data_IF_324316160374
#
_entry.id   IF_324316160374
#
_cell.length_a   1.000
_cell.length_b   1.000
_cell.length_c   1.000
_cell.angle_alpha   90.00
_cell.angle_beta   90.00
_cell.angle_gamma   90.00
#
_symmetry.space_group_name_H-M   'P 1'
#
loop_
_entity.id
_entity.type
_entity.pdbx_description
1 polymer ?
#
# COMPACT_ATOMS: atom_id res chain seq x y z
N UNK A 1 -4.52 -5.08 17.60
CA UNK A 1 -4.17 -4.49 16.98
C UNK A 1 -3.49 -3.02 17.61
N UNK A 2 -2.16 -2.63 17.30
CA UNK A 2 -1.47 -1.96 18.39
C UNK A 2 -1.71 -0.73 17.29
N UNK A 3 -2.51 0.70 17.72
CA UNK A 3 -2.87 1.93 17.11
C UNK A 3 -2.41 3.11 17.94
N UNK A 4 -2.04 4.04 16.80
CA UNK A 4 -1.94 5.16 17.38
C UNK A 4 -3.18 5.64 17.57
N UNK A 5 -3.62 6.18 18.96
CA UNK A 5 -4.65 7.42 18.69
C UNK A 5 -4.62 8.44 18.07
N UNK A 6 -5.29 8.10 16.94
CA UNK A 6 -5.55 9.65 16.29
C UNK A 6 -6.70 9.63 15.32
N UNK A 7 -7.69 10.24 15.49
CA UNK A 7 -9.06 9.75 15.68
C UNK A 7 -9.49 9.92 14.39
N UNK A 8 -8.87 10.72 13.25
CA UNK A 8 -9.17 10.82 11.80
C UNK A 8 -8.09 9.55 11.00
N UNK A 9 -7.52 8.62 11.55
CA UNK A 9 -6.86 7.74 10.69
C UNK A 9 -6.96 5.97 10.32
N UNK A 10 -7.38 6.07 11.99
CA UNK A 10 -8.45 4.47 12.51
C UNK A 10 -9.78 4.34 11.70
N UNK A 11 -10.31 5.13 10.63
CA UNK A 11 -11.30 4.49 10.58
C UNK A 11 -11.91 3.06 9.78
N UNK A 12 -10.47 2.50 9.63
CA UNK A 12 -11.10 0.79 9.71
C UNK A 12 -11.37 -0.08 10.76
N UNK A 13 -11.11 0.77 11.96
CA UNK A 13 -11.33 -0.38 13.08
C UNK A 13 -13.10 -0.79 13.10
N UNK A 14 -13.52 0.37 12.39
CA UNK A 14 -15.33 0.11 12.91
C UNK A 14 -15.38 -1.27 11.84
N UNK A 15 -14.58 -1.44 10.79
CA UNK A 15 -14.90 -2.82 9.94
C UNK A 15 -14.30 -4.41 10.64
N UNK A 16 -13.85 -4.27 11.66
CA UNK A 16 -13.03 -5.33 12.06
C UNK A 16 -13.91 -6.37 12.92
N UNK A 17 -13.51 -7.30 12.62
CA UNK A 17 -14.54 -8.88 13.28
C UNK A 17 -14.84 -8.54 14.35
N UNK A 18 -15.96 -8.65 15.36
CA UNK A 18 -15.93 -9.14 16.69
C UNK A 18 -15.09 -9.65 17.64
N UNK A 19 -14.48 -10.35 16.84
CA UNK A 19 -13.21 -11.07 17.75
C UNK A 19 -11.87 -10.90 17.77
N UNK A 20 -11.99 -9.34 17.11
CA UNK A 20 -10.94 -8.54 16.94
C UNK A 20 -10.66 -7.86 18.28
N UNK A 21 -9.80 -8.21 18.91
CA UNK A 21 -9.48 -6.91 20.40
C UNK A 21 -8.85 -5.86 19.72
N UNK A 22 -9.01 -4.12 19.65
CA UNK A 22 -8.23 -3.02 19.66
C UNK A 22 -7.86 -3.11 21.01
N UNK A 23 -6.58 -2.72 21.38
CA UNK A 23 -5.78 -1.87 22.20
C UNK A 23 -5.02 -0.70 22.11
N UNK A 24 -5.10 0.04 22.27
CA UNK A 24 -3.95 1.44 22.00
C UNK A 24 -3.20 1.40 23.45
N UNK A 25 -1.63 1.66 23.03
CA UNK A 25 -0.86 1.47 24.13
C UNK A 25 -0.39 2.93 24.75
N UNK A 26 -0.89 3.89 24.22
CA UNK A 26 -0.83 5.59 24.68
C UNK A 26 0.59 5.81 24.90
N UNK A 27 1.15 5.37 24.12
CA UNK A 27 2.58 5.95 24.12
C UNK A 27 2.66 7.10 23.45
N UNK A 28 3.34 8.01 23.41
CA UNK A 28 3.34 9.48 23.41
C UNK A 28 5.26 9.23 22.73
N UNK A 29 5.19 10.07 21.72
CA UNK A 29 6.12 10.55 20.45
C UNK A 29 6.23 9.54 19.34
N UNK A 30 7.58 9.75 18.47
CA UNK A 30 7.41 8.70 17.51
C UNK A 30 8.40 7.55 17.61
N UNK A 31 7.68 6.51 16.85
CA UNK A 31 8.73 5.39 16.56
C UNK A 31 10.47 5.89 16.51
N UNK A 32 10.11 6.53 16.08
CA UNK A 32 12.06 7.35 15.40
C UNK A 32 12.72 8.07 16.24
N UNK A 33 11.90 8.65 17.20
CA UNK A 33 12.30 9.50 18.30
C UNK A 33 12.42 8.72 20.05
N UNK A 34 11.77 8.31 19.74
CA UNK A 34 11.40 7.15 21.42
C UNK A 34 10.98 5.86 21.41
N UNK A 35 12.23 5.26 20.37
CA UNK A 35 11.98 3.71 20.14
C UNK A 35 11.87 2.76 21.49
N UNK A 36 13.03 2.82 22.53
CA UNK A 36 12.72 2.37 23.32
C UNK A 36 11.30 2.27 24.88
N UNK A 37 11.04 3.49 24.48
CA UNK A 37 9.78 3.85 25.28
C UNK A 37 8.58 2.16 24.40
N UNK A 38 8.30 2.73 23.28
CA UNK A 38 8.05 1.52 21.91
C UNK A 38 8.05 0.27 22.33
N UNK A 39 9.53 0.14 22.67
CA UNK A 39 9.69 -1.25 22.72
C UNK A 39 9.26 -2.29 24.07
N UNK A 40 9.31 -1.30 25.01
CA UNK A 40 9.77 -1.77 26.36
C UNK A 40 7.54 -1.70 26.47
N UNK A 41 7.23 -0.67 25.99
CA UNK A 41 5.54 -0.86 25.86
C UNK A 41 5.35 -2.28 25.88
N UNK A 42 5.47 -2.13 24.43
CA UNK A 42 4.96 -3.13 23.35
C UNK A 42 5.66 -4.57 24.12
N UNK A 43 6.57 -4.46 24.46
CA UNK A 43 7.15 -5.64 25.55
C UNK A 43 6.29 -6.11 26.67
N UNK A 44 6.16 -5.20 27.44
CA UNK A 44 5.04 -5.42 28.76
C UNK A 44 4.10 -6.14 28.26
N UNK A 45 3.24 -5.29 27.55
CA UNK A 45 2.11 -5.66 26.80
C UNK A 45 1.87 -7.00 26.55
N UNK A 46 2.63 -7.30 25.47
CA UNK A 46 2.55 -8.77 25.11
C UNK A 46 2.96 -9.62 26.62
N UNK A 47 3.65 -9.22 27.42
CA UNK A 47 3.83 -9.99 28.52
C UNK A 47 2.65 -10.10 29.67
N UNK A 48 1.63 -8.98 29.53
CA UNK A 48 0.70 -9.01 30.20
C UNK A 48 -0.87 -9.52 29.73
N UNK A 49 -0.69 -9.46 28.79
CA UNK A 49 -1.80 -9.81 27.74
C UNK A 49 -1.75 -11.55 26.83
N UNK A 50 -0.83 -12.27 27.65
CA UNK A 50 -0.01 -13.44 26.94
C UNK A 50 0.02 -13.60 25.49
N UNK A 51 0.45 -12.70 24.96
CA UNK A 51 0.58 -12.47 23.85
C UNK A 51 1.79 -13.74 23.14
N UNK A 52 1.63 -14.16 22.41
CA UNK A 52 2.34 -15.55 21.96
C UNK A 52 3.20 -14.65 20.03
N UNK A 53 2.67 -14.45 19.83
CA UNK A 53 2.91 -13.33 18.47
C UNK A 53 3.14 -11.73 18.33
N UNK A 54 4.26 -11.11 18.01
CA UNK A 54 3.99 -10.16 17.05
C UNK A 54 4.00 -10.16 15.84
N UNK A 55 3.24 -9.61 14.99
CA UNK A 55 3.12 -9.14 13.96
C UNK A 55 3.40 -7.57 13.54
N UNK A 56 4.04 -6.75 12.55
CA UNK A 56 4.40 -5.60 12.27
C UNK A 56 4.29 -5.27 10.72
N UNK A 57 3.64 -4.53 10.11
CA UNK A 57 3.28 -4.96 8.79
C UNK A 57 4.44 -3.12 8.24
N UNK A 58 4.47 -2.11 9.28
CA UNK A 58 5.11 -0.48 8.78
C UNK A 58 6.65 -0.89 8.99
N UNK A 59 7.03 -1.34 7.24
CA UNK A 59 8.39 -1.02 7.29
C UNK A 59 9.45 -0.24 7.74
N UNK A 60 9.06 1.02 7.78
CA UNK A 60 10.42 1.56 9.03
C UNK A 60 9.98 1.49 10.40
N UNK A 61 8.83 0.79 10.98
CA UNK A 61 8.66 0.54 12.41
C UNK A 61 9.83 -0.49 12.18
N UNK A 62 9.31 -1.88 11.71
CA UNK A 62 10.32 -3.26 10.92
C UNK A 62 11.72 -3.09 11.37
N UNK A 63 11.86 -1.77 10.12
CA UNK A 63 13.07 -1.55 10.66
C UNK A 63 14.27 -0.78 11.88
N UNK A 64 12.82 0.05 12.37
CA UNK A 64 13.45 0.50 13.87
C UNK A 64 13.42 -0.58 15.02
N UNK A 65 12.73 -1.20 14.71
CA UNK A 65 12.64 -1.92 16.01
C UNK A 65 13.83 -3.49 15.85
N UNK A 66 13.89 -3.83 14.80
CA UNK A 66 14.72 -4.82 14.08
C UNK A 66 15.58 -5.19 15.23
N UNK A 67 16.63 -4.05 15.66
CA UNK A 67 17.89 -4.16 16.67
C UNK A 67 17.18 -4.64 18.12
N UNK A 68 15.99 -4.39 18.13
CA UNK A 68 15.82 -4.59 19.75
C UNK A 68 14.64 -5.88 20.08
N UNK A 69 14.69 -6.76 18.99
CA UNK A 69 13.68 -7.96 18.77
C UNK A 69 14.15 -8.99 19.66
N UNK A 70 15.49 -8.79 20.59
CA UNK A 70 16.10 -9.83 20.92
C UNK A 70 15.38 -9.73 22.36
N UNK A 71 14.86 -8.05 22.85
CA UNK A 71 14.66 -7.71 24.04
C UNK A 71 13.08 -8.59 24.53
N UNK A 72 12.40 -9.36 23.18
CA UNK A 72 11.07 -9.65 23.50
C UNK A 72 11.38 -10.98 23.47
N UNK A 73 12.56 -11.49 23.99
CA UNK A 73 13.01 -12.88 24.44
C UNK A 73 11.87 -14.36 23.06
N UNK A 74 12.56 -15.27 23.48
CA UNK A 74 12.66 -16.69 22.31
C UNK A 74 10.85 -16.95 22.49
N UNK A 75 10.22 -16.51 23.56
CA UNK A 75 8.83 -17.39 23.73
C UNK A 75 7.73 -16.58 22.62
N UNK A 76 8.11 -15.32 22.26
CA UNK A 76 7.19 -14.68 21.34
C UNK A 76 8.12 -14.27 20.10
N UNK A 77 6.95 -14.96 19.16
CA UNK A 77 7.22 -15.00 17.58
C UNK A 77 7.24 -13.70 16.97
N UNK A 78 8.34 -13.43 16.32
CA UNK A 78 8.35 -11.73 15.43
C UNK A 78 7.80 -11.82 14.26
N UNK A 79 7.28 -11.81 13.68
CA UNK A 79 6.70 -11.37 11.78
C UNK A 79 6.99 -9.84 12.01
N UNK A 80 7.53 -9.82 10.92
CA UNK A 80 7.34 -8.93 9.60
C UNK A 80 6.25 -8.96 8.87
N UNK A 81 6.05 -7.89 8.18
CA UNK A 81 5.47 -8.21 6.69
C UNK A 81 5.72 -7.18 6.33
N UNK A 82 6.83 -6.95 4.76
CA UNK A 82 6.74 -5.62 4.12
C UNK A 82 6.00 -5.60 2.97
N UNK A 83 5.43 -4.45 2.62
CA UNK A 83 4.47 -3.77 1.45
C UNK A 83 4.85 -2.85 0.49
N UNK A 84 6.45 -2.67 0.55
CA UNK A 84 7.24 -2.41 -0.96
C UNK A 84 8.34 -2.70 -0.99
N UNK A 85 9.13 -2.39 -1.91
CA UNK A 85 10.64 -2.79 -1.80
C UNK A 85 11.36 -1.61 -1.32
N UNK A 86 11.85 -2.16 -0.08
CA UNK A 86 13.06 -1.02 0.59
C UNK A 86 14.11 -0.50 -0.20
N UNK A 87 14.64 -0.78 -1.54
CA UNK A 87 15.92 -0.54 -2.18
C UNK A 87 15.38 0.26 -2.63
N UNK A 88 13.89 0.44 -3.62
CA UNK A 88 13.59 1.81 -4.23
C UNK A 88 12.65 2.73 -3.59
N UNK A 89 11.74 2.47 -2.28
CA UNK A 89 11.14 3.12 -1.21
C UNK A 89 11.79 3.76 -0.68
N UNK A 90 12.97 3.22 0.02
CA UNK A 90 13.53 3.70 1.28
C UNK A 90 14.81 4.71 0.84
N UNK A 91 14.79 5.77 1.72
CA UNK A 91 15.58 6.82 0.82
C UNK A 91 16.54 6.91 2.44
N UNK A 92 16.63 6.82 3.25
CA UNK A 92 17.40 6.96 4.52
C UNK A 92 18.34 5.61 4.33
N UNK A 93 19.82 6.04 4.44
CA UNK A 93 20.54 4.87 4.75
C UNK A 93 20.99 4.26 6.05
N UNK A 94 20.28 5.09 6.86
CA UNK A 94 20.36 4.12 8.08
C UNK A 94 19.26 3.32 8.41
N UNK A 95 18.16 3.44 7.65
CA UNK A 95 17.22 2.32 7.63
C UNK A 95 17.30 1.42 6.69
N UNK A 96 18.08 1.46 5.25
CA UNK A 96 18.60 0.67 4.64
C UNK A 96 20.20 0.03 5.49
N UNK A 97 20.76 0.21 6.65
CA UNK A 97 21.38 -0.46 7.43
C UNK A 97 20.71 -1.34 7.92
N UNK A 98 19.79 -1.14 8.91
CA UNK A 98 18.89 -1.98 9.48
C UNK A 98 18.31 -3.08 8.87
N UNK A 99 17.66 -2.86 7.31
CA UNK A 99 17.53 -3.85 6.82
C UNK A 99 18.45 -4.88 6.77
N UNK A 100 19.76 -4.47 6.46
CA UNK A 100 21.17 -5.07 6.13
C UNK A 100 21.56 -6.40 7.45
N UNK A 101 21.27 -5.23 8.74
CA UNK A 101 22.12 -5.72 9.65
C UNK A 101 20.76 -6.61 10.55
N UNK A 102 19.72 -5.94 10.95
CA UNK A 102 19.26 -6.23 12.23
C UNK A 102 17.82 -7.13 11.42
N UNK A 103 17.24 -7.03 10.29
CA UNK A 103 15.98 -8.06 9.75
C UNK A 103 15.98 -9.16 10.24
N UNK A 104 17.65 -9.83 9.93
CA UNK A 104 17.52 -11.11 10.39
C UNK A 104 17.30 -11.96 11.97
N UNK A 105 16.88 -10.50 12.48
CA UNK A 105 16.42 -10.88 14.02
C UNK A 105 14.89 -11.15 13.79
N UNK A 106 14.39 -10.90 13.19
CA UNK A 106 13.14 -11.55 12.91
C UNK A 106 12.63 -13.20 12.56
N UNK A 107 11.75 -13.66 13.24
CA UNK A 107 11.49 -15.03 13.20
C UNK A 107 11.10 -15.67 11.87
N UNK A 108 10.19 -14.40 10.95
CA UNK A 108 10.19 -15.07 9.43
C UNK A 108 9.40 -13.34 9.33
N UNK A 109 9.89 -13.22 7.76
CA UNK A 109 9.76 -11.73 7.16
C UNK A 109 8.38 -12.10 5.91
N UNK A 110 7.25 -12.18 5.68
CA UNK A 110 5.84 -11.79 4.75
C UNK A 110 6.14 -11.00 4.09
N UNK A 111 6.52 -11.73 2.93
CA UNK A 111 6.72 -10.37 1.44
C UNK A 111 5.47 -11.47 0.36
N UNK A 112 5.21 -10.05 -0.30
CA UNK A 112 3.58 -10.12 -1.29
C UNK A 112 3.92 -10.28 -2.65
N UNK A 113 5.24 -10.65 -3.34
CA UNK A 113 5.41 -10.56 -4.35
C UNK A 113 7.01 -11.23 -4.67
N UNK A 114 7.15 -12.22 -5.91
CA UNK A 114 8.64 -12.68 -5.72
C UNK A 114 9.45 -11.45 -5.77
N UNK A 115 9.50 -10.30 -6.35
CA UNK A 115 9.89 -8.92 -6.68
C UNK A 115 10.86 -8.57 -5.23
N UNK A 116 9.93 -8.49 -4.28
CA UNK A 116 9.94 -8.06 -3.08
C UNK A 116 10.44 -9.21 -2.21
N UNK A 117 10.55 -10.25 -2.47
CA UNK A 117 11.28 -11.45 -1.90
C UNK A 117 12.87 -11.24 -2.56
N UNK A 118 12.99 -11.30 -3.92
CA UNK A 118 14.39 -10.61 -4.58
C UNK A 118 15.11 -9.31 -4.32
N UNK A 119 14.21 -8.74 -4.00
CA UNK A 119 14.67 -7.09 -3.16
C UNK A 119 15.31 -7.30 -1.93
N UNK A 120 14.38 -8.10 -0.85
CA UNK A 120 15.30 -8.32 0.09
C UNK A 120 16.20 -9.58 0.54
N UNK A 121 16.19 -10.41 -0.32
CA UNK A 121 17.11 -11.46 -0.48
C UNK A 121 18.54 -11.17 -0.85
N UNK A 122 18.49 -10.48 -2.41
CA UNK A 122 19.65 -10.20 -3.11
C UNK A 122 20.26 -8.91 -2.42
N UNK A 123 19.58 -7.91 -2.25
CA UNK A 123 20.13 -6.69 -2.38
C UNK A 123 20.05 -6.03 -0.81
N UNK A 124 18.93 -6.98 -0.03
CA UNK A 124 19.31 -6.70 1.78
C UNK A 124 20.07 -7.65 2.49
N UNK A 125 20.57 -9.01 1.63
CA UNK A 125 21.05 -10.19 2.21
C UNK A 125 20.55 -10.80 3.36
N UNK A 126 19.09 -10.80 3.58
CA UNK A 126 18.09 -11.38 4.66
C UNK A 126 18.34 -12.63 3.83
N UNK A 127 18.11 -14.03 4.72
CA UNK A 127 18.20 -15.25 4.32
C UNK A 127 16.68 -15.52 4.24
N UNK A 128 16.88 -16.07 2.89
CA UNK A 128 15.82 -16.60 2.02
C UNK A 128 14.21 -17.66 3.21
N UNK A 129 15.72 -18.09 3.82
CA UNK A 129 14.88 -19.62 4.68
C UNK A 129 13.93 -18.97 5.41
N UNK A 130 13.89 -17.34 5.99
CA UNK A 130 13.43 -16.38 6.38
C UNK A 130 11.88 -15.43 5.77
N UNK A 131 12.19 -15.19 4.37
CA UNK A 131 10.89 -15.08 3.57
C UNK A 131 10.25 -15.78 3.21
N UNK A 132 8.95 -15.73 3.76
CA UNK A 132 7.46 -16.20 3.20
C UNK A 132 6.97 -15.92 2.48
N UNK A 133 6.41 -16.26 1.30
CA UNK A 133 5.46 -15.42 0.24
C UNK A 133 4.54 -15.58 0.64
N UNK A 134 3.03 -14.86 1.18
CA UNK A 134 1.92 -14.56 0.95
C UNK A 134 1.28 -13.34 -0.05
N UNK A 135 0.67 -13.56 -1.08
CA UNK A 135 0.21 -12.31 -1.48
C UNK A 135 -0.92 -11.86 -0.22
N UNK A 136 -1.54 -10.57 -0.76
CA UNK A 136 -2.17 -9.61 -0.11
C UNK A 136 -3.69 -10.31 -0.28
N UNK A 137 -4.64 -10.69 0.82
CA UNK A 137 -6.13 -11.25 0.12
C UNK A 137 -6.57 -10.10 -0.60
N UNK A 138 -7.74 -10.54 -1.37
CA UNK A 138 -8.56 -9.50 -2.27
C UNK A 138 -9.89 -10.30 -1.64
N UNK A 139 -11.04 -9.09 -1.34
CA UNK A 139 -12.72 -9.51 -1.22
C UNK A 139 -13.25 -9.82 -2.25
N UNK A 140 -13.16 -10.92 -3.15
CA UNK A 140 -14.11 -10.82 -4.34
C UNK A 140 -15.00 -11.10 -4.18
N UNK A 141 -15.83 -11.30 -3.35
CA UNK A 141 -17.37 -11.27 -3.06
C UNK A 141 -17.45 -10.00 -2.96
N UNK A 142 -17.17 -9.29 -2.41
CA UNK A 142 -17.17 -7.77 -2.08
C UNK A 142 -17.23 -6.65 -3.08
N UNK A 143 -15.93 -7.15 -4.08
CA UNK A 143 -15.76 -6.56 -4.73
C UNK A 143 -16.18 -6.31 -5.77
N UNK A 144 -17.18 -7.71 -5.96
CA UNK A 144 -18.59 -8.11 -7.48
C UNK A 144 -19.55 -6.92 -6.60
N UNK A 145 -19.90 -7.48 -5.44
CA UNK A 145 -21.23 -6.76 -5.04
C UNK A 145 -21.34 -5.19 -5.24
N UNK A 146 -19.88 -4.61 -5.22
CA UNK A 146 -19.47 -3.07 -4.95
C UNK A 146 -19.51 -2.97 -6.29
N UNK A 147 -19.54 -3.43 -7.40
CA UNK A 147 -19.03 -3.20 -8.98
C UNK A 147 -20.41 -2.88 -9.56
N UNK A 148 -21.69 -3.78 -9.06
CA UNK A 148 -23.40 -3.56 -9.44
C UNK A 148 -23.49 -2.65 -9.05
N UNK A 149 -23.05 -2.09 -7.80
CA UNK A 149 -23.45 -0.57 -7.19
C UNK A 149 -23.09 0.37 -8.04
N UNK A 150 -23.48 0.50 -9.48
CA UNK A 150 -23.65 2.01 -10.18
C UNK A 150 -24.85 2.32 -10.80
N UNK A 151 -24.94 3.76 -9.66
CA UNK A 151 -26.32 4.61 -9.74
C UNK A 151 -25.94 5.26 -11.00
N UNK A 152 -24.64 6.45 -12.06
CA UNK A 152 -25.27 6.88 -13.00
C UNK A 152 -23.83 6.25 -14.18
N UNK A 153 -24.45 6.97 -15.18
CA UNK A 153 -22.96 7.20 -15.79
C UNK A 153 -21.66 7.80 -15.88
N UNK A 154 -20.77 6.81 -16.22
CA UNK A 154 -19.70 7.04 -15.34
C UNK A 154 -18.60 7.78 -16.58
N UNK A 155 -18.85 7.23 -17.80
CA UNK A 155 -17.71 7.30 -19.05
C UNK A 155 -18.83 7.91 -20.19
N UNK A 156 -17.98 8.12 -21.19
CA UNK A 156 -18.34 8.63 -22.46
C UNK A 156 -19.06 7.27 -22.95
N UNK A 157 -20.39 7.00 -23.49
CA UNK A 157 -20.61 6.13 -24.35
C UNK A 157 -19.67 5.58 -25.39
N UNK A 158 -19.58 6.88 -26.36
CA UNK A 158 -18.82 6.91 -27.74
C UNK A 158 -17.18 6.63 -27.84
N UNK A 159 -16.68 6.35 -26.54
CA UNK A 159 -15.45 6.06 -26.44
C UNK A 159 -14.74 4.86 -25.89
N UNK A 160 -13.60 4.06 -26.25
CA UNK A 160 -12.98 3.67 -25.71
C UNK A 160 -12.33 4.34 -23.66
N UNK A 161 -12.86 3.48 -22.97
CA UNK A 161 -12.65 4.49 -21.38
C UNK A 161 -11.62 3.62 -20.84
N UNK A 162 -10.51 4.25 -20.93
CA UNK A 162 -9.26 4.15 -20.37
C UNK A 162 -9.65 3.96 -18.81
N UNK A 163 -8.88 3.74 -17.73
CA UNK A 163 -9.26 3.75 -15.94
C UNK A 163 -7.80 3.61 -15.57
N UNK A 164 -7.11 4.31 -14.77
CA UNK A 164 -6.17 4.25 -14.04
C UNK A 164 -6.82 4.96 -12.59
N UNK A 165 -6.76 3.96 -11.22
CA UNK A 165 -6.73 4.51 -9.74
C UNK A 165 -5.47 4.65 -9.00
N UNK A 166 -5.19 5.49 -8.45
CA UNK A 166 -4.09 5.48 -7.14
C UNK A 166 -4.17 6.77 -6.67
N UNK A 167 -2.90 6.94 -5.56
CA UNK A 167 -2.63 8.13 -5.18
C UNK A 167 -1.93 9.07 -6.02
N UNK A 168 -1.99 10.39 -6.47
CA UNK A 168 -1.23 10.78 -7.70
C UNK A 168 0.20 11.36 -6.68
N UNK A 169 1.11 10.37 -7.20
CA UNK A 169 2.34 10.58 -6.51
C UNK A 169 3.47 10.00 -7.34
N UNK A 170 4.37 10.24 -7.32
CA UNK A 170 5.89 10.09 -8.36
C UNK A 170 5.90 8.77 -8.61
N UNK A 171 5.62 7.99 -7.73
CA UNK A 171 5.15 6.71 -7.64
C UNK A 171 4.47 6.05 -8.89
N UNK A 172 3.31 6.55 -8.96
CA UNK A 172 2.07 5.77 -9.56
C UNK A 172 2.18 6.27 -11.11
N UNK A 173 3.35 7.27 -11.69
CA UNK A 173 3.64 7.53 -12.65
C UNK A 173 2.70 7.87 -13.85
N UNK A 174 1.66 8.67 -13.37
CA UNK A 174 0.52 9.33 -14.26
C UNK A 174 1.21 10.50 -14.54
N UNK A 175 2.21 10.83 -14.88
CA UNK A 175 3.05 11.70 -16.03
C UNK A 175 3.40 10.98 -16.79
N UNK A 176 3.62 9.42 -16.57
CA UNK A 176 3.95 8.92 -17.97
C UNK A 176 2.99 8.28 -18.59
N UNK A 177 1.71 8.14 -18.14
CA UNK A 177 0.45 7.83 -18.61
C UNK A 177 0.27 9.02 -19.31
N UNK A 178 -0.03 10.16 -18.84
CA UNK A 178 -0.41 11.15 -19.65
C UNK A 178 0.23 11.55 -20.96
N UNK A 179 1.64 11.32 -21.45
CA UNK A 179 2.29 11.13 -22.59
C UNK A 179 2.58 10.19 -22.86
N UNK A 180 1.83 9.16 -22.60
CA UNK A 180 1.37 7.70 -23.63
C UNK A 180 0.20 7.92 -24.17
N UNK A 181 -0.78 8.78 -23.54
CA UNK A 181 -2.42 8.88 -23.77
C UNK A 181 -2.30 9.94 -24.86
N UNK A 182 -1.37 11.33 -24.64
CA UNK A 182 -1.27 12.14 -25.49
C UNK A 182 -1.08 11.42 -27.36
N UNK A 183 -0.34 10.69 -27.20
CA UNK A 183 0.28 9.95 -28.85
C UNK A 183 -1.15 9.19 -29.08
N UNK A 184 -2.42 8.83 -29.05
CA UNK A 184 -3.41 8.24 -29.34
C UNK A 184 -4.05 8.81 -29.62
N UNK A 185 -4.77 8.38 -30.76
CA UNK A 185 -5.74 9.32 -31.27
C UNK A 185 -7.23 9.61 -30.66
N UNK A 186 -6.98 10.11 -29.68
CA UNK A 186 -7.69 11.05 -28.89
C UNK A 186 -9.24 10.92 -28.97
N UNK A 187 -10.00 10.72 -29.52
CA UNK A 187 -10.95 10.94 -30.48
C UNK A 187 -12.13 9.90 -30.10
N UNK A 188 -10.82 8.89 -30.15
CA UNK A 188 -11.98 7.40 -29.91
C UNK A 188 -11.62 7.21 -28.22
N UNK A 189 -11.02 7.34 -27.54
CA UNK A 189 -10.33 7.24 -26.11
C UNK A 189 -11.03 8.40 -25.23
N UNK A 190 -11.17 7.88 -24.11
CA UNK A 190 -11.14 8.88 -22.78
C UNK A 190 -10.30 8.53 -21.62
N UNK A 191 -9.39 9.13 -20.74
CA UNK A 191 -8.84 8.25 -19.72
C UNK A 191 -9.49 8.98 -18.21
N UNK A 192 -9.56 8.35 -17.67
CA UNK A 192 -10.49 8.45 -16.07
C UNK A 192 -9.17 8.43 -15.07
N UNK A 193 -8.82 9.25 -14.29
CA UNK A 193 -7.63 9.19 -13.63
C UNK A 193 -8.29 9.50 -11.90
N UNK A 194 -8.77 8.39 -11.27
CA UNK A 194 -9.51 8.77 -9.82
C UNK A 194 -8.22 8.37 -8.47
N UNK A 195 -8.31 9.39 -7.90
CA UNK A 195 -7.61 9.61 -6.59
C UNK A 195 -6.81 11.20 -6.76
N UNK A 196 -6.20 11.19 -5.07
CA UNK A 196 -5.76 12.21 -4.98
C UNK A 196 -4.37 12.20 -3.82
N UNK A 197 -3.61 13.49 -4.13
CA UNK A 197 -1.90 13.35 -4.02
C UNK A 197 -1.31 14.60 -4.61
N UNK A 198 -0.05 14.96 -4.11
CA UNK A 198 1.04 15.83 -3.71
C UNK A 198 1.24 16.34 -5.94
N UNK A 199 0.90 15.51 -6.67
CA UNK A 199 1.20 15.74 -8.04
C UNK A 199 0.02 16.14 -8.92
N UNK A 200 -1.05 16.40 -8.01
CA UNK A 200 -2.26 16.24 -8.65
C UNK A 200 -2.75 17.85 -9.87
N UNK A 201 -2.38 19.05 -9.02
CA UNK A 201 -1.94 20.31 -9.71
C UNK A 201 -0.64 19.95 -10.90
N UNK A 202 0.05 19.55 -10.85
CA UNK A 202 1.43 18.81 -11.96
C UNK A 202 0.96 18.42 -13.12
N UNK A 203 -0.02 17.43 -12.53
CA UNK A 203 -1.03 16.38 -13.64
C UNK A 203 -1.71 17.11 -14.64
N UNK A 204 -2.11 18.38 -13.72
CA UNK A 204 -3.71 18.77 -14.34
C UNK A 204 -3.03 20.12 -15.66
N UNK A 205 -2.00 20.50 -15.09
CA UNK A 205 -1.16 21.20 -16.32
C UNK A 205 -0.45 20.25 -17.36
N UNK A 206 0.39 19.13 -16.84
CA UNK A 206 0.80 18.68 -18.07
C UNK A 206 -0.38 18.09 -19.09
N UNK A 207 -1.80 17.99 -18.39
CA UNK A 207 -3.33 17.79 -19.66
C UNK A 207 -3.60 18.94 -20.31
N UNK A 208 -2.89 19.92 -19.69
CA UNK A 208 -3.18 21.13 -20.76
C UNK A 208 -2.28 21.37 -21.68
N UNK A 209 -0.91 21.27 -21.42
CA UNK A 209 0.49 21.44 -21.97
C UNK A 209 0.65 20.15 -23.04
N UNK A 210 0.23 19.23 -22.61
CA UNK A 210 -0.65 18.24 -24.30
C UNK A 210 -1.51 18.33 -24.60
N UNK A 211 -2.56 19.28 -24.62
CA UNK A 211 -4.04 19.74 -25.34
C UNK A 211 -4.54 18.70 -24.87
N UNK A 212 -4.33 18.24 -24.16
CA UNK A 212 -5.66 16.70 -23.69
C UNK A 212 -6.52 16.65 -22.84
N UNK A 213 -6.74 18.36 -22.88
CA UNK A 213 -7.80 18.70 -21.63
C UNK A 213 -9.13 17.46 -21.15
N UNK A 214 -9.96 17.97 -22.94
CA UNK A 214 -11.03 17.74 -23.35
C UNK A 214 -11.47 15.92 -23.26
N UNK A 215 -10.41 15.08 -23.05
CA UNK A 215 -10.11 13.80 -22.82
C UNK A 215 -9.37 13.06 -21.72
N UNK A 216 -9.62 13.60 -20.93
CA UNK A 216 -8.92 13.03 -18.99
C UNK A 216 -10.02 13.81 -18.39
N UNK A 217 -10.32 13.07 -17.74
CA UNK A 217 -10.94 13.37 -16.49
C UNK A 217 -10.45 13.10 -14.99
N UNK A 218 -10.43 13.89 -13.97
CA UNK A 218 -9.53 13.67 -13.15
C UNK A 218 -10.47 13.30 -11.79
N UNK A 219 -10.86 12.66 -10.80
CA UNK A 219 -12.13 12.17 -10.19
C UNK A 219 -11.31 12.16 -8.67
N UNK A 220 -11.73 12.86 -7.65
CA UNK A 220 -10.92 13.08 -6.05
C UNK A 220 -11.36 11.22 -5.93
N UNK A 221 -10.82 10.99 -4.92
CA UNK A 221 -10.84 9.88 -4.33
C UNK A 221 -12.56 9.28 -3.98
N UNK A 222 -12.67 7.93 -4.19
CA UNK A 222 -13.73 7.33 -4.06
C UNK A 222 -14.08 6.03 -2.96
N UNK A 223 -14.80 5.66 -2.51
CA UNK A 223 -15.01 5.08 -1.59
C UNK A 223 -15.89 3.57 -2.35
N UNK A 224 -15.67 3.78 -3.53
CA UNK A 224 -16.48 2.32 -4.47
C UNK A 224 -15.79 2.64 -5.59
N UNK A 225 -15.02 2.57 -5.80
CA UNK A 225 -13.90 2.80 -7.01
C UNK A 225 -14.14 1.10 -8.06
N UNK A 226 -14.78 0.37 -7.42
CA UNK A 226 -15.07 -1.01 -8.49
C UNK A 226 -16.30 -0.59 -9.44
N UNK A 227 -17.32 0.07 -9.07
CA UNK A 227 -17.96 0.84 -10.16
C UNK A 227 -17.89 1.65 -11.67
N UNK A 228 -16.37 2.22 -11.18
CA UNK A 228 -15.61 2.71 -12.33
C UNK A 228 -14.88 1.73 -12.70
N UNK A 229 -14.17 0.45 -12.47
CA UNK A 229 -13.60 -0.89 -12.74
C UNK A 229 -14.41 -1.43 -13.79
N UNK A 230 -15.86 -1.77 -12.86
CA UNK A 230 -16.68 -2.15 -13.69
C UNK A 230 -16.65 -1.92 -15.29
N UNK A 231 -17.15 -0.48 -15.61
CA UNK A 231 -17.49 0.13 -16.33
C UNK A 231 -16.54 0.55 -17.40
N UNK A 232 -15.34 0.45 -16.87
CA UNK A 232 -14.27 1.26 -18.18
C UNK A 232 -14.07 -0.47 -18.98
N UNK A 233 -13.17 -0.25 -20.01
CA UNK A 233 -12.72 -0.87 -21.07
C UNK A 233 -11.59 -1.50 -20.86
N UNK A 234 -10.93 -0.54 -20.09
CA UNK A 234 -9.00 -0.87 -20.10
C UNK A 234 -8.74 0.03 -18.77
N UNK A 235 -8.36 -1.03 -17.51
CA UNK A 235 -7.43 -0.18 -16.88
C UNK A 235 -5.99 -0.58 -17.07
N UNK A 236 -5.27 0.52 -16.44
CA UNK A 236 -4.39 0.83 -16.60
C UNK A 236 -3.26 1.55 -15.12
N UNK A 237 -1.88 0.38 -15.04
CA UNK A 237 -1.00 0.89 -13.96
C UNK A 237 -0.09 1.09 -14.55
N UNK A 238 0.22 2.62 -14.13
CA UNK A 238 1.48 3.53 -14.86
C UNK A 238 2.78 3.35 -13.83
N UNK A 239 2.59 2.81 -12.51
CA UNK A 239 3.43 2.56 -11.69
C UNK A 239 5.00 2.92 -11.65
N UNK A 240 6.09 3.13 -11.30
CA UNK A 240 7.14 3.17 -11.54
C UNK A 240 7.69 2.22 -10.82
N UNK A 241 6.93 1.93 -9.26
CA UNK A 241 7.25 0.79 -8.38
C UNK A 241 5.83 -0.07 -8.10
N UNK A 242 5.92 -1.30 -7.94
CA UNK A 242 5.08 -1.64 -6.94
C UNK A 242 5.45 -2.62 -5.93
N UNK A 243 4.99 -2.64 -4.67
CA UNK A 243 5.18 -3.97 -3.66
C UNK A 243 4.49 -5.12 -4.25
N UNK A 244 3.16 -5.13 -4.65
CA UNK A 244 1.91 -5.97 -4.94
C UNK A 244 0.97 -5.18 -5.34
N UNK A 245 0.55 -5.03 -6.52
CA UNK A 245 -0.87 -3.90 -7.33
C UNK A 245 -1.91 -4.50 -7.02
N UNK A 246 -2.29 -4.45 -5.59
CA UNK A 246 -3.84 -4.71 -5.20
C UNK A 246 -4.63 -4.20 -6.06
N UNK A 247 -4.76 -3.17 -6.98
CA UNK A 247 -5.71 -2.22 -7.86
C UNK A 247 -5.73 -2.84 -8.78
N UNK A 248 -5.17 -3.79 -9.43
CA UNK A 248 -4.81 -4.27 -10.38
C UNK A 248 -5.37 -5.90 -10.62
N UNK A 249 -5.23 -6.11 -9.26
CA UNK A 249 -6.05 -7.60 -9.22
C UNK A 249 -7.66 -7.46 -8.86
N UNK A 250 -7.85 -5.82 -8.28
CA UNK A 250 -9.09 -5.47 -8.01
C UNK A 250 -9.92 -5.39 -9.21
N UNK A 251 -9.10 -4.73 -9.94
CA UNK A 251 -9.76 -4.37 -11.62
C UNK A 251 -10.35 -5.69 -12.06
N UNK A 252 -9.17 -6.85 -12.28
CA UNK A 252 -9.46 -8.05 -12.44
C UNK A 252 -10.63 -8.85 -12.19
N UNK A 253 -11.28 -8.40 -11.15
CA UNK A 253 -12.33 -8.56 -9.97
C UNK A 253 -13.53 -8.65 -10.68
N UNK A 254 -12.82 -7.25 -11.48
CA UNK A 254 -14.54 -6.48 -11.53
C UNK A 254 -14.77 -6.80 -13.15
N UNK A 255 -13.69 -7.84 -13.70
CA UNK A 255 -14.05 -8.40 -15.17
C UNK A 255 -13.47 -7.08 -15.99
#
# INVERSE_FOLDING_TARGET
LLYKNDDNRNSLVQHLSPDVTVSYLNLDGRIRTSILKFVFGIRKYCSRNSIDTLFISDGVSNAALSPFLFLFGNRLKKIARESNLPTLFERSRLVKFLYRSCYKNYDSIVVQSNEMHLDLCEKMGIPGKKLVKINNPVDIERIVRMSLLVEKELYPLDKINLLSIGRLTYQKGFDLLLYAFSNLAQENYHLTLIGNGEKKNELLALAEKLGIVEHVSFIDSTDNPYAYMKKADIFVSSSRWEGYPNVVIESIACG
#
